data_IF_099931124652
#
_entry.id   IF_099931124652
#
_cell.length_a   1.000
_cell.length_b   1.000
_cell.length_c   1.000
_cell.angle_alpha   90.00
_cell.angle_beta   90.00
_cell.angle_gamma   90.00
#
_symmetry.space_group_name_H-M   'P 1'
#
loop_
_entity.id
_entity.type
_entity.pdbx_description
1 polymer ?
#
# COMPACT_ATOMS: atom_id res chain seq x y z
N UNK A 1 11.84 -14.36 -1.38
CA UNK A 1 11.58 -15.44 -2.57
C UNK A 1 12.07 -16.56 -2.20
N UNK A 2 11.39 -17.71 -2.70
CA UNK A 2 11.85 -18.97 -3.16
C UNK A 2 11.42 -19.62 -4.11
N UNK A 3 12.33 -20.69 -5.08
CA UNK A 3 12.19 -21.34 -5.83
C UNK A 3 11.83 -22.76 -5.88
N UNK A 4 10.49 -23.90 -6.60
CA UNK A 4 10.95 -24.90 -6.58
C UNK A 4 12.05 -25.58 -7.30
N UNK A 5 12.88 -26.21 -6.94
CA UNK A 5 14.27 -26.96 -7.93
C UNK A 5 13.92 -28.12 -8.88
N UNK A 6 12.62 -28.17 -9.15
CA UNK A 6 12.14 -29.38 -10.01
C UNK A 6 11.07 -28.15 -10.89
N UNK A 7 10.29 -27.45 -10.59
CA UNK A 7 9.14 -27.07 -11.77
C UNK A 7 10.05 -25.30 -11.97
N UNK A 8 10.83 -24.83 -11.42
CA UNK A 8 11.52 -23.20 -11.42
C UNK A 8 10.11 -22.64 -10.85
N UNK A 9 9.00 -23.12 -10.83
CA UNK A 9 8.08 -21.90 -9.99
C UNK A 9 8.89 -20.85 -9.18
N UNK A 10 8.64 -19.65 -9.04
CA UNK A 10 9.04 -18.32 -7.97
C UNK A 10 7.48 -18.35 -7.17
N UNK A 11 7.93 -18.25 -5.72
CA UNK A 11 7.05 -18.26 -5.32
C UNK A 11 7.72 -17.24 -3.65
N UNK A 12 6.58 -16.44 -2.98
CA UNK A 12 7.18 -15.45 -2.52
C UNK A 12 6.48 -16.06 -0.68
N UNK A 13 8.05 -16.25 -0.47
CA UNK A 13 8.01 -17.07 0.85
C UNK A 13 7.10 -17.00 2.10
N UNK A 14 6.79 -15.75 2.36
CA UNK A 14 6.14 -14.79 3.42
C UNK A 14 4.43 -15.61 2.98
N UNK A 15 4.03 -15.27 1.80
CA UNK A 15 2.46 -15.25 1.97
C UNK A 15 2.40 -16.94 1.66
N UNK A 16 3.70 -18.05 0.81
CA UNK A 16 3.71 -19.54 1.07
C UNK A 16 3.27 -19.57 2.63
N UNK A 17 3.98 -19.51 3.54
CA UNK A 17 4.17 -19.97 4.55
C UNK A 17 2.82 -19.55 5.59
N UNK A 18 1.86 -18.42 5.21
CA UNK A 18 0.69 -17.97 5.70
C UNK A 18 -0.65 -18.64 4.75
N UNK A 19 -0.36 -19.16 3.38
CA UNK A 19 -1.14 -20.31 2.84
C UNK A 19 -1.19 -21.52 3.49
N UNK A 20 -0.29 -22.36 4.12
CA UNK A 20 -0.04 -23.17 5.12
C UNK A 20 -0.16 -23.56 6.56
N UNK A 21 0.21 -22.27 7.00
CA UNK A 21 0.53 -22.35 8.30
C UNK A 21 -0.68 -21.14 8.85
N UNK A 22 -1.98 -20.43 8.63
CA UNK A 22 -2.37 -19.50 8.73
C UNK A 22 -1.97 -17.90 8.86
N UNK A 23 -3.06 -17.03 8.33
CA UNK A 23 -3.26 -15.38 8.00
C UNK A 23 -2.32 -14.95 9.36
N UNK A 24 -1.14 -13.92 8.80
CA UNK A 24 -0.15 -13.55 9.76
C UNK A 24 1.04 -14.04 10.41
N UNK A 25 1.28 -15.59 10.06
CA UNK A 25 2.33 -16.34 10.60
C UNK A 25 3.49 -15.73 10.21
N UNK A 26 3.50 -15.42 9.03
CA UNK A 26 5.31 -14.84 8.46
C UNK A 26 5.46 -13.69 8.98
N UNK A 27 4.82 -12.73 9.16
CA UNK A 27 4.64 -11.31 9.52
C UNK A 27 5.79 -11.55 11.02
N UNK A 28 7.18 -10.35 10.36
CA UNK A 28 8.13 -9.93 11.58
C UNK A 28 9.40 -11.21 11.23
N UNK A 29 8.86 -12.31 10.69
CA UNK A 29 9.77 -13.92 10.67
C UNK A 29 11.22 -13.00 9.71
N UNK A 30 12.41 -13.97 9.97
CA UNK A 30 13.46 -13.56 9.17
C UNK A 30 13.49 -14.54 8.34
N UNK A 31 14.57 -14.54 7.23
CA UNK A 31 15.19 -14.98 5.87
C UNK A 31 15.42 -16.37 7.06
N UNK A 32 16.31 -16.53 7.81
CA UNK A 32 16.65 -18.16 8.53
C UNK A 32 15.60 -18.88 8.75
N UNK A 33 14.67 -18.01 10.24
CA UNK A 33 13.96 -18.47 10.46
C UNK A 33 12.55 -19.37 9.37
N UNK A 34 12.07 -18.84 8.51
CA UNK A 34 11.09 -18.49 7.17
C UNK A 34 11.59 -20.28 6.46
N UNK A 35 13.22 -20.22 6.41
CA UNK A 35 14.21 -21.08 5.72
C UNK A 35 14.43 -22.30 6.52
N UNK A 36 13.87 -22.72 7.63
CA UNK A 36 14.24 -23.30 9.03
C UNK A 36 12.39 -23.90 8.74
N UNK A 37 11.52 -23.42 8.90
CA UNK A 37 10.26 -23.33 9.05
C UNK A 37 9.88 -24.16 7.43
N UNK A 38 10.00 -23.93 6.65
CA UNK A 38 9.87 -24.72 5.38
C UNK A 38 10.55 -25.52 5.18
N UNK A 39 11.95 -26.02 5.82
CA UNK A 39 12.76 -27.41 5.62
C UNK A 39 12.37 -28.36 6.75
N UNK A 40 11.55 -28.33 7.73
CA UNK A 40 11.24 -28.89 8.98
C UNK A 40 9.54 -29.19 8.44
N UNK A 41 8.98 -28.52 8.14
CA UNK A 41 7.72 -28.50 7.81
C UNK A 41 7.86 -29.63 6.32
N UNK A 42 8.26 -29.90 5.36
CA UNK A 42 8.24 -30.42 4.05
C UNK A 42 7.30 -30.03 3.17
N UNK A 43 7.14 -29.21 3.16
CA UNK A 43 5.64 -28.54 2.32
C UNK A 43 5.80 -29.31 0.67
N UNK A 44 4.53 -29.38 0.48
CA UNK A 44 4.52 -30.06 -1.00
C UNK A 44 4.61 -28.14 -1.86
N UNK A 45 5.19 -29.31 -3.15
CA UNK A 45 5.05 -27.78 -3.82
C UNK A 45 3.83 -27.11 -4.60
N UNK A 46 3.14 -26.30 -4.40
CA UNK A 46 1.83 -25.62 -4.40
C UNK A 46 1.40 -26.10 -6.58
N UNK A 47 2.32 -25.67 -7.33
CA UNK A 47 2.79 -26.04 -9.04
C UNK A 47 2.87 -27.47 -9.06
N UNK A 48 3.43 -28.38 -8.67
CA UNK A 48 3.97 -29.49 -9.33
C UNK A 48 3.85 -31.16 -8.07
N UNK A 49 3.28 -30.41 -6.60
CA UNK A 49 3.10 -31.49 -5.30
C UNK A 49 4.46 -31.70 -5.16
N UNK A 50 5.52 -31.96 -5.48
CA UNK A 50 7.08 -32.16 -5.51
C UNK A 50 7.70 -31.63 -4.14
N UNK A 51 7.34 -32.76 -2.63
CA UNK A 51 7.90 -32.27 -1.69
C UNK A 51 9.46 -31.74 -1.15
N UNK A 52 10.23 -31.11 -0.25
CA UNK A 52 11.69 -31.07 0.09
C UNK A 52 12.42 -30.54 -1.10
N UNK A 53 11.75 -29.71 -2.22
CA UNK A 53 12.42 -28.99 -3.40
C UNK A 53 12.71 -27.93 -3.52
N UNK A 54 12.33 -27.25 -2.26
CA UNK A 54 12.51 -25.36 -2.18
C UNK A 54 13.61 -25.19 -2.11
N UNK A 55 14.53 -23.92 -2.70
CA UNK A 55 15.58 -23.34 -2.57
C UNK A 55 15.70 -22.35 -1.17
N UNK A 56 16.99 -22.27 -0.63
CA UNK A 56 16.73 -21.23 0.21
C UNK A 56 15.90 -19.57 0.35
N UNK A 57 15.10 -19.52 0.91
CA UNK A 57 14.96 -18.02 1.31
C UNK A 57 15.84 -16.61 0.80
N UNK A 58 15.63 -16.09 -0.20
CA UNK A 58 16.02 -14.82 -0.87
C UNK A 58 15.14 -13.45 -0.92
N UNK A 59 16.33 -12.27 -0.44
CA UNK A 59 15.29 -10.68 -0.85
C UNK A 59 15.46 -10.91 -2.51
N UNK A 60 14.54 -9.83 -3.04
CA UNK A 60 13.96 -10.07 -4.02
C UNK A 60 13.61 -8.61 -3.91
N UNK A 61 14.22 -7.55 -4.76
CA UNK A 61 13.65 -6.21 -5.02
C UNK A 61 12.35 -5.98 -6.01
N UNK A 62 11.60 -5.81 -5.67
CA UNK A 62 10.27 -5.58 -6.15
C UNK A 62 9.97 -3.99 -7.13
N UNK A 63 11.27 -3.31 -7.40
CA UNK A 63 11.26 -2.13 -8.14
C UNK A 63 11.73 -2.56 -9.51
N UNK A 64 11.30 -1.93 -9.96
CA UNK A 64 11.34 -2.31 -12.11
C UNK A 64 12.01 -1.65 -12.48
N UNK A 65 13.35 -1.69 -12.58
CA UNK A 65 15.05 -1.12 -12.96
C UNK A 65 15.03 -1.26 -14.44
N UNK A 66 15.18 -0.21 -15.21
CA UNK A 66 15.41 0.35 -16.14
C UNK A 66 17.11 0.85 -16.97
N UNK A 67 17.32 1.53 -17.82
CA UNK A 67 18.58 2.31 -17.78
C UNK A 67 18.34 3.31 -18.82
N UNK A 68 18.71 4.33 -19.03
CA UNK A 68 18.69 5.53 -19.48
C UNK A 68 20.48 6.16 -20.09
N UNK A 69 20.09 6.06 -21.18
CA UNK A 69 21.34 6.42 -22.04
C UNK A 69 21.67 5.97 -23.70
N UNK A 70 22.08 6.64 -24.16
CA UNK A 70 22.47 6.28 -25.95
C UNK A 70 23.46 4.84 -25.93
N UNK A 71 24.26 4.71 -25.15
CA UNK A 71 25.33 3.65 -25.35
C UNK A 71 25.05 2.51 -23.73
N UNK A 72 25.32 1.63 -23.53
CA UNK A 72 25.71 1.20 -22.40
C UNK A 72 26.46 1.19 -21.62
N UNK A 73 27.47 1.86 -22.21
CA UNK A 73 28.58 2.41 -21.27
C UNK A 73 28.72 3.85 -20.17
N UNK A 74 27.48 4.45 -20.86
CA UNK A 74 27.01 5.60 -20.05
C UNK A 74 25.35 5.69 -19.49
N UNK A 75 25.20 4.28 -19.28
CA UNK A 75 23.87 4.27 -18.89
C UNK A 75 23.50 4.09 -17.44
N UNK A 76 23.01 4.90 -17.36
CA UNK A 76 22.04 4.99 -15.56
C UNK A 76 21.05 4.10 -15.11
N UNK A 77 21.38 3.44 -14.47
CA UNK A 77 20.21 2.69 -13.71
C UNK A 77 19.34 3.72 -13.26
N UNK A 78 17.99 3.59 -13.52
CA UNK A 78 16.74 4.38 -13.27
C UNK A 78 15.58 2.99 -13.00
N UNK A 79 14.46 3.41 -11.87
CA UNK A 79 13.58 2.44 -11.89
C UNK A 79 12.41 3.42 -12.28
N UNK A 80 10.95 2.16 -12.03
CA UNK A 80 9.71 3.06 -11.92
C UNK A 80 9.63 2.83 -11.09
N UNK A 81 8.76 4.05 -10.55
CA UNK A 81 8.42 4.45 -9.01
C UNK A 81 7.57 3.13 -8.67
N UNK A 82 7.71 2.75 -7.52
CA UNK A 82 6.73 1.62 -6.60
C UNK A 82 5.63 2.31 -5.75
N UNK A 83 5.58 3.78 -5.70
CA UNK A 83 4.65 4.43 -5.21
C UNK A 83 4.69 5.83 -5.45
N UNK A 84 4.02 6.65 -5.47
CA UNK A 84 3.44 8.34 -5.51
C UNK A 84 4.02 8.94 -4.83
N UNK A 85 4.19 8.72 -3.36
CA UNK A 85 4.57 9.51 -2.53
C UNK A 85 5.86 10.09 -2.54
N UNK A 86 6.90 9.36 -3.25
CA UNK A 86 8.46 9.97 -3.33
C UNK A 86 8.31 11.29 -4.31
N UNK A 87 7.63 11.39 -5.01
CA UNK A 87 7.49 12.70 -5.74
C UNK A 87 7.26 13.98 -5.33
N UNK A 88 5.99 13.45 -4.13
CA UNK A 88 5.53 14.77 -3.18
C UNK A 88 6.80 15.60 -2.24
N UNK A 89 7.71 14.31 -1.53
CA UNK A 89 8.31 14.58 -0.57
C UNK A 89 9.74 15.48 -1.40
N UNK A 90 9.90 15.16 -2.91
CA UNK A 90 10.97 15.70 -3.51
C UNK A 90 10.28 17.68 -3.86
N UNK A 91 9.48 17.88 -4.25
CA UNK A 91 8.72 18.89 -4.26
C UNK A 91 7.92 19.75 -2.93
N UNK A 92 8.25 19.38 -2.08
CA UNK A 92 8.05 20.07 -0.69
C UNK A 92 7.90 21.11 -0.55
N UNK A 93 9.43 21.50 -0.39
CA UNK A 93 10.10 23.51 -0.95
C UNK A 93 9.10 23.83 -1.83
N UNK A 94 9.42 23.47 -2.82
CA UNK A 94 8.78 24.03 -3.75
C UNK A 94 7.29 24.23 -3.81
N UNK A 95 6.46 23.53 -3.14
CA UNK A 95 4.97 23.60 -2.86
C UNK A 95 4.83 25.16 -1.38
N UNK A 96 5.44 24.35 -0.96
CA UNK A 96 5.66 25.13 0.71
C UNK A 96 6.07 26.75 -0.18
N UNK A 97 7.21 27.25 -0.82
CA UNK A 97 7.73 28.24 -1.12
C UNK A 97 6.42 29.17 -2.31
N UNK A 98 5.95 28.60 -3.03
CA UNK A 98 5.37 28.85 -4.19
C UNK A 98 3.97 29.08 -3.86
N UNK A 99 2.92 27.67 -2.64
CA UNK A 99 1.59 28.31 -2.31
C UNK A 99 1.41 28.76 -1.28
N UNK A 100 2.83 29.11 -0.63
CA UNK A 100 2.69 29.76 0.69
C UNK A 100 1.68 29.19 2.15
N UNK A 101 1.20 27.79 1.45
CA UNK A 101 0.97 26.91 2.83
C UNK A 101 2.02 27.00 4.18
N UNK A 102 0.54 27.51 4.91
CA UNK A 102 1.35 26.80 6.42
C UNK A 102 0.73 25.30 6.77
N UNK A 103 1.47 24.67 7.78
CA UNK A 103 1.10 23.99 8.57
C UNK A 103 -0.16 23.95 9.64
N UNK A 104 -0.90 22.77 9.56
CA UNK A 104 -0.91 21.68 8.24
C UNK A 104 -1.60 21.42 7.19
N UNK A 105 -1.11 21.52 6.39
CA UNK A 105 -1.26 21.00 5.00
C UNK A 105 -1.44 19.53 4.21
N UNK A 106 -1.69 19.41 3.02
CA UNK A 106 -1.47 17.87 2.27
C UNK A 106 -1.52 17.81 0.65
N UNK A 107 -0.16 17.58 0.05
CA UNK A 107 -0.43 17.22 -1.07
C UNK A 107 -0.43 16.08 -1.92
N UNK A 108 -1.58 16.17 -2.45
CA UNK A 108 -2.02 14.81 -2.86
C UNK A 108 -1.52 14.66 -4.44
N UNK A 109 -1.25 13.22 -4.89
CA UNK A 109 -1.10 12.87 -6.11
C UNK A 109 -1.98 11.45 -6.63
N UNK A 110 -2.68 11.69 -8.13
CA UNK A 110 -3.07 10.43 -8.74
C UNK A 110 -2.13 9.90 -9.34
N UNK A 111 -1.84 8.73 -9.28
CA UNK A 111 -0.90 8.22 -10.80
C UNK A 111 -0.56 6.55 -10.98
N UNK A 112 0.14 6.54 -11.76
CA UNK A 112 0.65 4.68 -11.69
C UNK A 112 1.76 5.21 -10.78
N UNK A 113 1.79 3.66 -10.44
CA UNK A 113 3.07 2.77 -9.96
C UNK A 113 3.05 1.57 -10.31
N UNK A 114 4.51 0.89 -9.93
CA UNK A 114 4.74 -0.40 -10.60
C UNK A 114 5.80 -1.02 -9.55
N UNK A 115 5.41 -2.25 -9.10
CA UNK A 115 6.12 -3.26 -8.61
C UNK A 115 6.10 -4.82 -9.23
N UNK A 116 7.05 -5.03 -9.15
CA UNK A 116 7.71 -6.24 -9.98
C UNK A 116 7.14 -7.54 -9.16
N UNK A 117 5.89 -7.63 -9.26
CA UNK A 117 5.54 -8.90 -8.49
C UNK A 117 5.42 -10.39 -9.12
N UNK A 118 6.45 -10.97 -8.43
CA UNK A 118 6.64 -12.88 -8.06
C UNK A 118 5.45 -13.49 -9.08
N UNK A 119 3.95 -13.28 -8.90
CA UNK A 119 3.03 -14.25 -9.15
C UNK A 119 1.64 -12.77 -9.31
N UNK A 120 1.35 -12.61 -10.64
CA UNK A 120 0.04 -11.75 -10.57
C UNK A 120 -0.90 -12.52 -9.93
N UNK A 121 -2.27 -12.11 -8.94
CA UNK A 121 -2.87 -13.19 -8.66
C UNK A 121 -4.17 -12.39 -8.39
N UNK A 122 -5.39 -13.05 -8.13
CA UNK A 122 -6.89 -11.97 -7.79
C UNK A 122 -6.58 -10.83 -8.31
N UNK A 123 -6.77 -11.44 -9.69
CA UNK A 123 -7.20 -10.15 -10.88
C UNK A 123 -6.76 -8.74 -10.59
N UNK A 124 -7.06 -7.73 -9.65
CA UNK A 124 -6.98 -6.12 -9.55
C UNK A 124 -5.60 -6.48 -8.25
N UNK A 125 -5.98 -7.25 -7.40
CA UNK A 125 -5.03 -7.26 -6.22
C UNK A 125 -3.47 -7.22 -6.31
N UNK A 126 -3.16 -8.09 -7.45
CA UNK A 126 -1.90 -8.12 -7.86
C UNK A 126 -1.17 -8.16 -9.40
N UNK A 127 -1.18 -6.69 -9.94
CA UNK A 127 -0.95 -6.40 -10.63
C UNK A 127 0.82 -5.87 -10.45
N UNK A 128 1.06 -5.43 -11.57
CA UNK A 128 2.87 -5.26 -11.85
C UNK A 128 2.66 -3.58 -12.31
N UNK A 129 1.52 -3.21 -12.60
CA UNK A 129 1.12 -1.61 -12.89
C UNK A 129 0.09 -1.79 -12.08
N UNK A 130 0.00 -0.43 -11.55
CA UNK A 130 -1.88 0.04 -11.06
C UNK A 130 -1.40 1.29 -10.27
N UNK A 131 -2.75 2.04 -10.36
CA UNK A 131 -2.67 3.37 -10.02
C UNK A 131 -3.33 3.62 -8.15
N UNK A 132 -2.66 4.31 -7.80
CA UNK A 132 -3.11 5.24 -6.71
C UNK A 132 -3.58 6.57 -6.32
N UNK A 133 -3.99 7.18 -5.22
CA UNK A 133 -4.28 8.33 -4.90
C UNK A 133 -3.36 8.47 -3.51
N UNK A 134 -2.60 8.90 -3.39
CA UNK A 134 -2.02 9.59 -2.40
C UNK A 134 -2.07 10.82 -1.99
N UNK A 135 -1.90 10.79 -0.43
CA UNK A 135 -1.82 12.46 -0.37
C UNK A 135 -0.58 12.33 1.14
N UNK A 136 0.15 13.45 1.48
CA UNK A 136 1.20 13.29 2.31
C UNK A 136 0.77 14.46 3.39
N UNK A 137 -0.16 14.40 4.25
CA UNK A 137 -0.48 15.17 5.34
C UNK A 137 0.89 15.53 6.17
N UNK A 138 0.99 16.78 5.87
CA UNK A 138 2.38 17.83 6.81
C UNK A 138 1.68 18.28 7.81
N UNK A 139 2.00 17.46 9.17
CA UNK A 139 1.35 18.51 10.45
C UNK A 139 2.75 18.55 11.38
N UNK A 140 2.20 19.26 12.61
CA UNK A 140 3.72 19.86 13.44
C UNK A 140 3.74 18.48 14.40
N UNK A 141 5.28 18.08 14.82
CA UNK A 141 5.44 17.23 15.72
C UNK A 141 4.71 16.97 17.14
N UNK A 142 3.78 16.75 17.11
CA UNK A 142 3.23 15.87 18.31
C UNK A 142 1.76 16.16 18.12
N UNK A 143 1.24 16.80 17.03
CA UNK A 143 -0.26 16.49 16.67
C UNK A 143 -0.40 15.48 15.85
N UNK A 144 0.10 14.28 15.86
CA UNK A 144 0.51 13.29 14.62
C UNK A 144 -0.33 11.84 15.00
N UNK A 145 -0.98 12.17 16.02
CA UNK A 145 -1.71 10.66 16.64
C UNK A 145 -3.08 11.55 16.29
N UNK A 146 -3.21 12.62 16.58
CA UNK A 146 -4.91 13.31 16.66
C UNK A 146 -4.90 13.04 14.56
N UNK A 147 -4.14 13.60 14.03
CA UNK A 147 -4.29 14.00 12.44
C UNK A 147 -4.47 12.09 11.94
N UNK A 148 -3.67 11.53 12.52
CA UNK A 148 -3.79 10.00 12.29
C UNK A 148 -5.61 9.42 12.64
N UNK A 149 -5.95 9.82 13.29
CA UNK A 149 -7.26 9.14 13.94
C UNK A 149 -7.86 10.32 13.09
N UNK A 150 -8.12 11.31 12.59
CA UNK A 150 -8.71 12.24 11.76
C UNK A 150 -8.80 11.72 10.54
N UNK A 151 -7.35 11.17 10.07
CA UNK A 151 -7.58 10.88 8.69
C UNK A 151 -8.25 9.24 8.22
N UNK A 152 -7.89 8.44 9.41
CA UNK A 152 -8.83 7.06 9.37
C UNK A 152 -10.19 7.02 9.14
N UNK A 153 -10.96 8.25 9.90
CA UNK A 153 -11.89 8.56 10.14
C UNK A 153 -13.06 9.13 8.95
N UNK A 154 -11.96 9.79 8.46
CA UNK A 154 -11.89 10.81 7.30
C UNK A 154 -12.49 9.47 6.12
N UNK A 155 -11.81 8.82 5.82
CA UNK A 155 -11.16 7.63 4.62
C UNK A 155 -12.67 6.77 4.82
N UNK A 156 -12.56 6.56 6.02
CA UNK A 156 -14.15 5.51 6.43
C UNK A 156 -14.98 6.19 6.11
N UNK A 157 -15.71 7.56 6.46
CA UNK A 157 -16.79 8.15 6.43
C UNK A 157 -16.55 8.55 4.97
N UNK A 158 -15.67 9.04 3.84
CA UNK A 158 -15.74 9.05 2.64
C UNK A 158 -16.05 7.87 1.92
N UNK A 159 -15.78 6.58 2.41
CA UNK A 159 -15.69 5.68 1.47
C UNK A 159 -17.41 5.13 1.56
N UNK A 160 -18.22 5.54 2.96
CA UNK A 160 -19.52 5.32 3.11
C UNK A 160 -20.43 5.68 2.53
N UNK A 161 -19.87 7.58 3.03
CA UNK A 161 -20.81 8.64 2.82
C UNK A 161 -20.85 9.03 1.00
N UNK A 162 -19.77 9.69 0.30
CA UNK A 162 -19.73 9.83 -0.81
C UNK A 162 -19.31 8.87 -1.63
N UNK A 163 -18.93 8.02 -1.78
CA UNK A 163 -18.70 6.45 -2.59
C UNK A 163 -20.25 5.45 -2.41
N UNK A 164 -20.83 5.57 -1.67
CA UNK A 164 -21.50 4.85 -0.89
C UNK A 164 -21.34 3.69 -0.81
N UNK A 165 -20.47 2.99 -0.41
CA UNK A 165 -19.88 1.39 0.09
C UNK A 165 -20.63 1.37 1.46
N UNK A 166 -21.45 -0.16 1.49
CA UNK A 166 -21.83 -0.38 2.30
C UNK A 166 -21.06 -0.54 3.93
N UNK A 167 -21.67 -0.35 4.80
CA UNK A 167 -20.74 0.01 6.07
C UNK A 167 -20.43 -1.72 6.56
N UNK A 168 -21.26 -2.40 5.82
CA UNK A 168 -21.14 -4.20 6.50
C UNK A 168 -20.16 -4.69 6.36
N UNK A 169 -19.29 -4.36 4.55
CA UNK A 169 -18.47 -4.46 3.81
C UNK A 169 -16.90 -4.08 4.12
N UNK A 170 -16.87 -3.00 5.05
CA UNK A 170 -15.89 -2.40 5.49
C UNK A 170 -15.36 -2.30 7.08
N UNK A 171 -14.01 -2.77 7.53
CA UNK A 171 -13.72 -2.51 8.57
C UNK A 171 -12.49 -1.62 8.71
N UNK A 172 -11.78 -1.48 9.80
CA UNK A 172 -10.62 -0.73 10.18
C UNK A 172 -9.83 -2.05 11.45
N UNK A 173 -8.72 -2.19 10.58
CA UNK A 173 -8.05 -3.06 11.44
C UNK A 173 -6.62 -2.55 11.48
N UNK A 174 -6.15 -2.17 12.75
CA UNK A 174 -4.99 -1.69 13.30
C UNK A 174 -3.86 -2.39 12.83
N UNK A 175 -2.51 -2.11 12.61
CA UNK A 175 -1.86 -3.05 12.41
C UNK A 175 -1.07 -3.32 14.04
N UNK A 176 -0.28 -4.65 14.13
CA UNK A 176 0.57 -5.20 14.86
C UNK A 176 1.95 -4.15 14.81
N UNK A 177 2.19 -4.28 16.17
CA UNK A 177 4.14 -3.50 16.38
C UNK A 177 4.86 -4.29 15.22
N UNK A 178 4.38 -5.71 14.76
CA UNK A 178 5.40 -6.47 14.20
C UNK A 178 5.34 -6.38 12.79
N UNK A 179 3.90 -5.45 12.05
CA UNK A 179 3.55 -5.43 10.86
C UNK A 179 3.77 -3.80 10.06
N UNK A 180 4.54 -3.61 11.60
CA UNK A 180 4.57 -1.66 11.32
C UNK A 180 5.58 -1.43 10.57
N UNK A 181 5.79 -0.55 9.34
CA UNK A 181 7.00 -0.21 9.04
C UNK A 181 7.98 0.24 9.82
N UNK A 182 9.33 0.07 9.93
CA UNK A 182 10.02 0.85 10.70
C UNK A 182 10.14 2.05 10.91
N UNK A 183 9.18 3.07 10.32
CA UNK A 183 9.16 4.57 10.09
C UNK A 183 7.84 4.90 10.63
N UNK A 184 6.87 3.80 10.97
CA UNK A 184 6.14 4.29 10.75
C UNK A 184 5.92 3.91 12.36
N UNK A 185 5.38 5.15 13.53
CA UNK A 185 4.32 4.96 14.81
C UNK A 185 2.72 4.39 14.92
N UNK A 186 2.13 4.21 13.53
CA UNK A 186 1.47 3.57 13.15
C UNK A 186 0.46 3.82 12.14
N UNK A 187 -0.20 2.41 11.86
CA UNK A 187 -0.65 2.10 10.55
C UNK A 187 -2.11 1.38 10.86
N UNK A 188 -2.91 1.74 10.02
CA UNK A 188 -4.35 1.37 10.05
C UNK A 188 -4.92 0.84 8.16
N UNK A 189 -5.69 -0.13 8.62
CA UNK A 189 -6.16 -0.76 7.02
C UNK A 189 -7.24 -0.48 6.98
N UNK A 190 -8.11 0.53 6.39
CA UNK A 190 -9.46 0.23 5.86
C UNK A 190 -9.27 -1.08 4.63
N UNK A 191 -10.15 -1.82 4.90
CA UNK A 191 -10.46 -3.17 4.63
C UNK A 191 -11.80 -3.66 3.76
N UNK A 192 -11.86 -4.10 2.68
CA UNK A 192 -13.06 -4.16 2.36
C UNK A 192 -13.37 -5.91 2.40
N UNK A 193 -14.64 -6.36 2.25
CA UNK A 193 -14.64 -8.06 2.28
C UNK A 193 -14.94 -8.22 1.12
N UNK A 194 -13.99 -8.88 0.48
CA UNK A 194 -14.21 -9.62 -1.19
C UNK A 194 -14.86 -10.48 -1.08
N UNK A 195 -15.19 -11.30 -2.31
CA UNK A 195 -16.03 -12.52 -2.17
C UNK A 195 -14.63 -13.54 -2.26
N UNK A 196 -13.60 -13.19 -1.60
CA UNK A 196 -12.11 -14.21 -1.40
C UNK A 196 -11.75 -13.79 -0.30
N UNK A 197 -12.35 -13.13 0.70
CA UNK A 197 -12.11 -12.81 1.84
C UNK A 197 -11.92 -10.81 2.31
N UNK A 198 -11.45 -11.06 3.58
CA UNK A 198 -10.68 -9.15 3.38
C UNK A 198 -9.68 -9.17 2.88
N UNK A 199 -9.40 -7.73 2.57
CA UNK A 199 -8.23 -7.22 2.03
C UNK A 199 -8.38 -5.58 1.92
N UNK A 200 -7.16 -4.98 2.25
CA UNK A 200 -6.93 -4.09 2.12
C UNK A 200 -6.87 -2.52 1.36
N UNK A 201 -8.03 -2.28 1.42
CA UNK A 201 -8.88 -1.10 -0.13
C UNK A 201 -7.52 0.26 0.66
N UNK A 202 -7.46 0.66 1.55
CA UNK A 202 -6.76 2.19 2.04
C UNK A 202 -5.98 1.85 3.26
N UNK A 203 -4.48 2.03 3.04
CA UNK A 203 -3.91 2.52 3.99
C UNK A 203 -3.33 3.52 4.28
N UNK A 204 -3.90 3.83 5.65
CA UNK A 204 -3.10 5.24 6.60
C UNK A 204 -2.05 5.19 7.81
N UNK A 205 -0.88 5.62 7.60
CA UNK A 205 0.36 5.33 8.15
C UNK A 205 0.59 6.60 8.22
N UNK A 206 1.17 6.51 9.92
CA UNK A 206 1.61 7.80 10.75
C UNK A 206 3.17 8.06 10.64
N UNK A 207 3.96 8.26 9.56
CA UNK A 207 5.22 7.75 8.64
C UNK A 207 6.40 9.14 10.17
N UNK A 208 5.63 9.98 10.95
CA UNK A 208 7.09 10.75 11.27
C UNK A 208 7.82 11.61 10.42
N UNK A 209 8.85 12.16 11.00
CA UNK A 209 9.97 12.85 10.18
C UNK A 209 10.42 12.11 8.56
N UNK A 210 10.23 10.71 8.81
CA UNK A 210 11.65 9.76 8.31
C UNK A 210 11.99 10.00 6.76
N UNK A 211 10.49 10.46 5.75
CA UNK A 211 11.24 10.83 4.52
C UNK A 211 11.81 12.32 3.95
N UNK A 212 11.34 13.11 4.78
CA UNK A 212 11.85 14.33 4.48
C UNK A 212 13.60 14.33 4.80
N UNK A 213 13.90 13.92 6.30
CA UNK A 213 14.76 13.39 6.64
C UNK A 213 15.71 12.86 6.34
N UNK A 214 15.36 11.53 5.42
CA UNK A 214 16.27 10.67 4.22
C UNK A 214 16.48 11.35 3.08
N UNK A 215 15.34 12.46 2.22
CA UNK A 215 15.70 13.48 1.34
C UNK A 215 16.77 14.00 1.74
N UNK A 216 16.30 14.92 2.95
CA UNK A 216 17.45 15.84 3.56
C UNK A 216 18.83 15.58 3.50
N UNK A 217 19.12 14.11 4.37
CA UNK A 217 20.33 13.29 4.43
C UNK A 217 20.97 13.13 2.86
N UNK A 218 20.48 12.67 1.73
CA UNK A 218 20.33 11.86 0.56
C UNK A 218 21.46 13.25 -0.01
N UNK A 219 20.39 14.42 -0.46
CA UNK A 219 20.65 15.58 -1.26
C UNK A 219 20.87 16.77 -0.77
N UNK A 220 21.35 16.92 1.21
CA UNK A 220 22.21 17.81 1.57
C UNK A 220 21.17 19.13 1.50
N UNK A 221 20.02 19.24 0.92
CA UNK A 221 19.03 20.33 0.97
C UNK A 221 17.98 20.47 2.32
N UNK A 222 17.68 22.08 2.76
CA UNK A 222 17.53 21.81 4.26
C UNK A 222 15.87 21.92 3.73
N UNK A 223 15.30 20.90 4.30
CA UNK A 223 13.52 20.76 3.95
C UNK A 223 13.01 20.96 5.36
N UNK A 224 13.46 21.43 6.44
CA UNK A 224 12.66 22.09 7.36
C UNK A 224 11.65 23.10 7.22
N UNK A 225 10.45 22.88 7.43
CA UNK A 225 9.61 23.93 7.72
C UNK A 225 9.64 25.10 8.68
N UNK A 226 9.43 26.70 8.33
CA UNK A 226 9.89 27.69 9.26
C UNK A 226 8.71 27.73 9.50
N UNK A 227 8.25 28.08 10.32
CA UNK A 227 7.27 28.71 11.28
C UNK A 227 7.44 30.29 11.54
N UNK A 228 6.60 31.30 10.96
CA UNK A 228 6.66 32.05 11.22
C UNK A 228 5.77 32.86 12.24
N UNK A 229 4.81 32.37 12.82
CA UNK A 229 3.62 32.50 13.87
C UNK A 229 4.95 31.79 15.09
N UNK A 230 5.51 30.64 15.14
CA UNK A 230 5.59 30.35 16.14
C UNK A 230 7.79 30.62 16.66
N UNK A 231 7.82 31.22 15.23
CA UNK A 231 9.24 31.71 15.29
C UNK A 231 10.04 29.86 15.05
N UNK A 232 9.91 28.57 14.49
CA UNK A 232 10.68 27.26 14.69
C UNK A 232 10.51 26.84 13.85
N UNK A 233 11.95 26.59 13.83
CA UNK A 233 11.93 25.57 12.45
C UNK A 233 12.25 24.20 12.79
N UNK A 234 11.63 23.09 11.87
CA UNK A 234 11.34 21.64 12.64
C UNK A 234 11.00 20.94 11.03
N UNK A 235 11.37 19.82 10.96
CA UNK A 235 11.17 19.03 10.25
C UNK A 235 9.35 18.19 10.38
N UNK A 236 8.41 18.71 9.44
CA UNK A 236 7.26 18.62 9.50
C UNK A 236 7.14 16.56 9.43
N UNK A 237 6.09 16.57 10.38
CA UNK A 237 5.98 14.71 10.40
C UNK A 237 4.23 14.85 9.24
N UNK A 238 4.80 13.14 8.86
CA UNK A 238 3.76 13.13 7.85
C UNK A 238 3.17 12.07 8.43
N UNK A 239 1.24 12.10 7.80
CA UNK A 239 0.09 11.11 7.71
C UNK A 239 -0.36 11.08 6.44
N UNK A 240 0.17 10.22 6.20
CA UNK A 240 -0.44 9.08 4.47
C UNK A 240 -1.40 8.15 4.48
N UNK A 241 -2.73 8.62 4.14
CA UNK A 241 -3.57 8.10 3.38
C UNK A 241 -3.34 7.73 1.69
N UNK A 242 -2.85 6.18 1.38
CA UNK A 242 -2.79 5.84 0.43
C UNK A 242 -3.68 4.74 -0.19
N UNK A 243 -4.45 5.25 -1.15
CA UNK A 243 -5.81 4.13 -1.51
C UNK A 243 -5.10 3.90 -3.30
N UNK A 244 -5.46 2.28 -3.65
CA UNK A 244 -5.61 1.75 -4.54
C UNK A 244 -6.22 1.76 -5.58
N UNK A 245 -6.43 2.27 -6.22
CA UNK A 245 -7.67 3.03 -7.66
C UNK A 245 -8.43 1.61 -8.05
N UNK A 246 -7.33 0.51 -8.61
CA UNK A 246 -7.97 -0.40 -9.11
C UNK A 246 -8.83 -1.60 -8.22
N UNK A 247 -7.92 -1.41 -6.96
CA UNK A 247 -8.69 -1.92 -5.54
C UNK A 247 -10.35 -1.28 -5.36
N UNK A 248 -10.41 0.12 -5.17
CA UNK A 248 -11.48 0.77 -5.07
C UNK A 248 -12.83 0.93 -6.49
N UNK A 249 -11.78 0.51 -7.52
CA UNK A 249 -12.97 0.14 -8.45
C UNK A 249 -13.48 -1.60 -8.38
N UNK A 250 -12.84 -1.89 -7.86
CA UNK A 250 -12.83 -3.86 -7.82
C UNK A 250 -14.46 -3.37 -6.92
N UNK A 251 -13.95 -2.91 -5.18
CA UNK A 251 -14.85 -2.64 -4.17
C UNK A 251 -15.77 -2.15 -4.76
N UNK A 252 -16.61 -0.94 -5.23
CA UNK A 252 -17.10 -0.67 -5.49
C UNK A 252 -18.51 -1.21 -6.74
N UNK A 253 -17.79 -2.08 -8.03
CA UNK A 253 -18.57 -2.65 -8.67
C UNK A 253 -19.04 -3.95 -7.95
N UNK A 254 -17.95 -4.72 -6.57
CA UNK A 254 -18.65 -5.84 -6.20
C UNK A 254 -19.61 -5.69 -5.59
N UNK A 255 -19.84 -4.21 -4.25
CA UNK A 255 -20.70 -4.06 -3.40
C UNK A 255 -22.09 -3.80 -4.21
N UNK A 256 -22.14 -2.97 -5.27
CA UNK A 256 -23.20 -2.54 -5.76
C UNK A 256 -23.81 -4.25 -6.61
N UNK A 257 -23.25 -4.99 -6.71
CA UNK A 257 -23.54 -6.66 -7.17
C UNK A 257 -24.34 -6.67 -6.61
N UNK A 258 -25.54 -7.14 -7.45
CA UNK A 258 -26.96 -7.46 -6.88
C UNK A 258 -27.90 -9.01 -8.17
N UNK A 259 -27.94 -10.46 -7.18
CA UNK A 259 -29.09 -10.69 -8.05
C UNK A 259 -30.67 -10.53 -7.72
N UNK A 260 -31.34 -10.05 -8.86
CA UNK A 260 -33.04 -9.86 -8.57
C UNK A 260 -33.69 -10.66 -9.17
N UNK A 261 -34.34 -11.44 -8.40
CA UNK A 261 -35.06 -12.50 -8.66
C UNK A 261 -36.67 -12.36 -9.54
N UNK A 262 -36.82 -11.78 -10.34
CA UNK A 262 -38.27 -11.69 -11.05
C UNK A 262 -39.36 -12.01 -10.79
N UNK A 263 -40.60 -11.57 -11.28
CA UNK A 263 -41.68 -12.43 -10.42
C UNK A 263 -42.38 -13.41 -11.81
N UNK A 264 -41.89 -13.85 -13.07
CA UNK A 264 -41.87 -14.62 -13.65
C UNK A 264 -40.85 -15.98 -13.70
N UNK A 265 -39.76 -15.86 -12.41
CA UNK A 265 -38.91 -16.93 -12.19
C UNK A 265 -37.60 -16.74 -12.63
N UNK A 266 -37.57 -15.59 -13.67
CA UNK A 266 -36.05 -15.06 -13.88
C UNK A 266 -35.06 -14.71 -13.09
N UNK A 267 -34.09 -14.57 -13.28
CA UNK A 267 -32.83 -13.82 -12.25
C UNK A 267 -32.32 -12.88 -13.40
N UNK A 268 -32.03 -11.30 -13.15
CA UNK A 268 -31.21 -10.24 -13.30
C UNK A 268 -29.84 -9.99 -12.70
N UNK A 269 -29.26 -9.69 -13.08
CA UNK A 269 -28.34 -9.02 -12.64
C UNK A 269 -28.36 -7.86 -12.51
N UNK A 270 -28.36 -6.95 -11.42
CA UNK A 270 -28.00 -5.44 -11.62
C UNK A 270 -26.98 -5.06 -10.62
N UNK A 271 -26.32 -3.51 -11.06
CA UNK A 271 -25.69 -3.01 -10.35
C UNK A 271 -26.20 -1.75 -9.37
N UNK A 272 -26.10 -1.94 -8.39
CA UNK A 272 -27.28 -0.89 -7.51
C UNK A 272 -26.05 0.26 -6.93
N UNK A 273 -25.64 1.20 -7.95
CA UNK A 273 -24.62 2.38 -7.03
C UNK A 273 -25.18 3.25 -6.17
N UNK A 274 -24.91 3.23 -5.00
CA UNK A 274 -25.13 4.13 -4.26
C UNK A 274 -24.98 5.52 -4.04
N UNK A 275 -24.02 5.94 -4.76
CA UNK A 275 -23.64 7.29 -5.10
C UNK A 275 -24.62 8.38 -4.85
N UNK A 276 -24.64 9.14 -3.63
CA UNK A 276 -24.87 9.78 -3.29
C UNK A 276 -24.16 11.21 -3.87
N UNK A 277 -25.20 12.08 -5.54
CA UNK A 277 -25.06 12.51 -5.47
C UNK A 277 -24.16 13.90 -5.03
N UNK A 278 -23.37 14.50 -5.58
CA UNK A 278 -21.93 15.40 -5.35
C UNK A 278 -22.92 16.28 -5.89
N UNK A 279 -23.99 17.10 -4.73
CA UNK A 279 -24.54 18.25 -4.62
C UNK A 279 -23.81 19.31 -4.15
#
# INVERSE_FOLDING_TARGET
MIDCKNCKTRIRADKFLEDQKGEGFATGLTLEKMNQVIKESNFACPNCGQRGTFTEARDFNLMFKTSHGASAEDSLDIYLRPETAQGIFLNFKNVVSTTRRKIPFGIAQIGKSFRNEIMARQFVFRTREFEQMEMEFFCEPGTQKEWFSHWVNYCMNWLTEQVGIKKENLRVREHEKEELSFYSEGTSDIEFKYNFGWGELWGIASRTDYDLNQHQKFSGEDLKYQDQVQNKKYVPFVVEPALGVNRLFLAVVTDAYEEEKLPDGETRTVLRFLLKSLR
#
